data_IF_776351081054
#
_entry.id   IF_776351081054
#
_cell.length_a   1.000
_cell.length_b   1.000
_cell.length_c   1.000
_cell.angle_alpha   90.00
_cell.angle_beta   90.00
_cell.angle_gamma   90.00
#
_symmetry.space_group_name_H-M   'P 1'
#
loop_
_entity.id
_entity.type
_entity.pdbx_description
1 polymer ?
#
# COMPACT_ATOMS: atom_id res chain seq x y z
N UNK A 1 7.43 1.82 -8.08
CA UNK A 1 7.53 0.63 -6.86
C UNK A 1 7.30 -0.49 -7.54
N UNK A 2 7.68 -1.89 -6.38
CA UNK A 2 7.48 -3.40 -6.69
C UNK A 2 7.15 -4.12 -5.38
N UNK A 3 6.89 -5.22 -5.87
CA UNK A 3 6.19 -6.45 -4.75
C UNK A 3 7.44 -6.98 -4.25
N UNK A 4 8.26 -6.65 -2.85
CA UNK A 4 9.14 -7.04 -2.03
C UNK A 4 8.91 -8.99 -1.79
N UNK A 5 7.81 -9.19 -0.97
CA UNK A 5 7.95 -10.31 -0.64
C UNK A 5 5.97 -10.85 -0.55
N UNK A 6 6.07 -10.82 -1.72
CA UNK A 6 4.39 -11.72 -1.80
C UNK A 6 4.49 -12.91 -0.60
N UNK A 7 2.48 -12.71 -0.22
CA UNK A 7 2.04 -13.83 0.35
C UNK A 7 3.02 -14.20 1.87
N UNK A 8 3.87 -12.42 2.56
CA UNK A 8 3.85 -12.39 4.12
C UNK A 8 3.03 -12.83 4.53
N UNK A 9 3.63 -13.70 6.34
CA UNK A 9 2.56 -13.34 7.02
C UNK A 9 2.94 -12.08 8.12
N UNK A 10 1.61 -11.74 8.59
CA UNK A 10 1.69 -10.48 9.74
C UNK A 10 2.72 -10.63 10.78
N UNK A 11 3.26 -11.82 10.92
CA UNK A 11 4.24 -12.09 11.66
C UNK A 11 5.62 -11.53 11.47
N UNK A 12 5.62 -12.36 10.03
CA UNK A 12 7.04 -11.73 9.52
C UNK A 12 6.74 -10.60 9.07
N UNK A 13 5.98 -10.07 8.36
CA UNK A 13 5.86 -8.26 8.36
C UNK A 13 6.55 -7.77 9.33
N UNK A 14 5.51 -8.08 10.67
CA UNK A 14 6.32 -7.02 11.54
C UNK A 14 7.73 -7.51 12.37
N UNK A 15 8.33 -8.94 11.99
CA UNK A 15 9.83 -9.64 12.72
C UNK A 15 10.74 -8.95 11.37
N UNK A 16 10.17 -8.85 10.56
CA UNK A 16 11.03 -7.98 9.26
C UNK A 16 11.25 -6.99 8.77
N UNK A 17 9.92 -5.87 8.72
CA UNK A 17 9.91 -4.60 8.33
C UNK A 17 9.76 -3.83 9.27
N UNK A 18 8.70 -3.97 10.43
CA UNK A 18 8.16 -2.94 11.53
C UNK A 18 9.27 -3.38 12.73
N UNK A 19 9.35 -3.86 13.02
CA UNK A 19 10.50 -3.56 14.65
C UNK A 19 11.83 -3.26 14.19
N UNK A 20 12.26 -2.73 14.60
CA UNK A 20 13.93 -2.27 14.86
C UNK A 20 14.94 -2.55 15.07
N UNK A 21 15.91 -2.41 13.89
CA UNK A 21 17.29 -3.65 13.74
C UNK A 21 18.27 -3.12 13.87
N UNK A 22 19.73 -4.01 14.93
CA UNK A 22 20.57 -3.14 15.02
C UNK A 22 21.59 -4.12 13.90
N UNK A 23 22.34 -3.60 12.78
CA UNK A 23 23.22 -4.40 11.82
C UNK A 23 24.23 -3.55 11.86
N UNK A 24 25.37 -4.41 11.70
CA UNK A 24 27.18 -4.20 11.39
C UNK A 24 26.89 -4.11 10.54
N UNK A 25 27.72 -3.60 9.50
CA UNK A 25 28.18 -2.28 8.88
C UNK A 25 29.59 -2.60 8.45
N UNK A 26 30.03 -3.12 7.26
CA UNK A 26 31.75 -3.26 7.41
C UNK A 26 32.61 -2.12 7.25
N UNK A 27 31.62 -1.13 6.76
CA UNK A 27 32.80 0.07 6.90
C UNK A 27 31.75 1.52 7.72
N UNK A 28 31.08 1.34 8.17
CA UNK A 28 30.33 2.13 8.91
C UNK A 28 29.94 2.38 10.63
N UNK A 29 30.31 0.91 10.60
CA UNK A 29 30.36 0.10 12.28
C UNK A 29 28.78 0.14 12.31
N UNK A 30 28.07 -0.25 13.71
CA UNK A 30 26.48 -0.29 13.90
C UNK A 30 25.44 0.96 13.48
N UNK A 31 24.84 0.39 12.51
CA UNK A 31 23.57 1.12 12.28
C UNK A 31 22.48 0.67 13.05
N UNK A 32 21.20 1.32 13.54
CA UNK A 32 20.22 1.21 14.05
C UNK A 32 19.13 1.45 12.95
N UNK A 33 18.31 0.75 12.80
CA UNK A 33 16.92 0.75 11.95
C UNK A 33 15.99 1.15 12.77
N UNK A 34 15.56 2.02 12.92
CA UNK A 34 14.06 2.45 14.13
C UNK A 34 12.98 1.51 13.87
N UNK A 35 12.28 0.85 14.20
CA UNK A 35 11.00 0.79 14.40
C UNK A 35 9.94 1.58 13.91
N UNK A 36 8.97 0.66 12.57
CA UNK A 36 8.12 1.08 12.03
C UNK A 36 6.99 1.91 12.73
N UNK A 37 6.63 3.51 13.20
CA UNK A 37 5.44 3.93 13.73
C UNK A 37 4.37 3.70 12.59
N UNK A 38 3.29 3.41 12.95
CA UNK A 38 1.57 3.29 12.29
C UNK A 38 1.61 4.76 12.43
N UNK A 39 1.10 5.52 11.40
CA UNK A 39 0.60 6.96 11.56
C UNK A 39 -1.00 6.35 10.99
N UNK A 40 -1.05 5.88 10.21
CA UNK A 40 -2.95 6.01 10.30
C UNK A 40 -2.96 4.45 9.76
N UNK A 41 -4.36 4.22 9.47
CA UNK A 41 -5.23 2.53 9.11
C UNK A 41 -6.07 3.13 8.34
N UNK A 42 -6.58 2.61 7.06
CA UNK A 42 -7.68 3.42 6.33
C UNK A 42 -7.48 1.45 5.52
N UNK A 43 -9.02 2.19 4.65
CA UNK A 43 -9.46 0.98 3.99
C UNK A 43 -9.22 1.28 2.17
N UNK A 44 -9.11 0.55 1.13
CA UNK A 44 -8.81 0.71 -0.13
C UNK A 44 -9.68 -0.47 -0.79
N UNK A 45 -10.26 -0.02 -1.89
CA UNK A 45 -10.25 -0.51 -3.18
C UNK A 45 -9.61 -0.75 -4.26
N UNK A 46 -9.49 -1.66 -4.99
CA UNK A 46 -8.99 -1.71 -6.12
C UNK A 46 -9.83 -2.55 -7.61
N UNK A 47 -9.57 -1.23 -8.45
CA UNK A 47 -11.00 -1.14 -9.08
C UNK A 47 -10.37 -1.35 -10.55
N UNK A 48 -10.25 -2.63 -11.22
CA UNK A 48 -10.47 -2.79 -12.71
C UNK A 48 -11.50 -2.01 -13.41
N UNK A 49 -11.34 -0.94 -14.12
CA UNK A 49 -12.19 -0.84 -15.13
C UNK A 49 -12.15 -0.88 -16.17
N UNK A 50 -13.60 -1.71 -16.75
CA UNK A 50 -13.16 -2.67 -18.30
C UNK A 50 -12.95 -1.37 -19.42
N UNK A 51 -13.00 -0.04 -19.40
CA UNK A 51 -13.23 0.68 -20.74
C UNK A 51 -11.51 0.87 -20.48
N UNK A 52 -11.30 1.33 -19.42
CA UNK A 52 -9.83 1.89 -19.15
C UNK A 52 -8.56 0.65 -19.14
N UNK A 53 -7.10 0.91 -19.49
CA UNK A 53 -6.40 0.35 -20.10
C UNK A 53 -5.38 0.32 -18.48
N UNK A 54 -6.06 1.02 -17.31
CA UNK A 54 -5.62 0.76 -16.46
C UNK A 54 -6.52 0.54 -14.59
N UNK A 55 -6.38 0.30 -13.57
CA UNK A 55 -6.94 0.11 -12.65
C UNK A 55 -7.05 1.16 -11.91
N UNK A 56 -7.80 1.50 -10.78
CA UNK A 56 -7.78 1.91 -10.09
C UNK A 56 -7.41 2.09 -8.26
N UNK A 57 -6.55 2.31 -7.59
CA UNK A 57 -6.39 2.16 -5.99
C UNK A 57 -7.16 3.59 -5.47
N UNK A 58 -8.15 3.10 -4.87
CA UNK A 58 -8.91 4.72 -3.96
C UNK A 58 -8.76 4.00 -2.41
N UNK A 59 -8.76 5.19 -1.88
CA UNK A 59 -8.41 4.46 -0.31
C UNK A 59 -9.74 5.58 0.48
N UNK A 60 -9.48 5.21 1.98
CA UNK A 60 -10.23 6.17 2.86
C UNK A 60 -9.85 5.57 4.50
N UNK A 61 -8.59 6.78 4.99
CA UNK A 61 -8.47 6.98 6.31
C UNK A 61 -9.41 6.34 7.35
N UNK A 62 -9.07 5.67 8.34
CA UNK A 62 -10.21 4.94 8.95
C UNK A 62 -9.50 5.75 10.24
N UNK A 63 -8.59 5.58 10.88
CA UNK A 63 -7.42 6.35 11.80
C UNK A 63 -6.93 6.95 11.21
N UNK A 64 -6.23 7.93 12.12
CA UNK A 64 -7.82 8.70 12.40
C UNK A 64 -8.64 9.10 11.41
N UNK A 65 -9.70 9.13 12.14
CA UNK A 65 -10.94 9.55 10.56
C UNK A 65 -10.77 10.56 9.76
N UNK A 66 -9.98 11.84 10.66
CA UNK A 66 -9.07 12.99 9.86
C UNK A 66 -7.86 13.21 9.68
N UNK A 67 -6.98 13.20 8.40
CA UNK A 67 -6.44 13.80 8.32
C UNK A 67 -5.52 15.04 9.44
N UNK A 68 -4.39 14.55 10.07
CA UNK A 68 -3.84 15.54 11.15
C UNK A 68 -3.13 16.34 10.28
N UNK A 69 -2.00 17.28 11.04
CA UNK A 69 -1.08 17.73 10.52
C UNK A 69 0.48 16.88 10.30
N UNK A 70 0.36 15.87 10.86
CA UNK A 70 1.46 14.63 10.99
C UNK A 70 0.83 13.59 9.65
N UNK A 71 -0.08 13.17 9.18
CA UNK A 71 -0.32 12.40 8.24
C UNK A 71 -0.34 13.33 6.82
N UNK A 72 -0.63 15.32 6.96
CA UNK A 72 -0.54 15.67 5.80
C UNK A 72 0.83 16.12 5.44
N UNK A 73 1.54 16.30 6.44
CA UNK A 73 3.42 16.22 6.40
C UNK A 73 3.70 15.01 5.87
N UNK A 74 3.53 13.85 5.83
CA UNK A 74 3.23 12.72 4.82
C UNK A 74 2.91 12.61 3.41
N UNK A 75 1.68 13.74 3.03
CA UNK A 75 1.09 13.74 2.33
C UNK A 75 -0.26 12.45 1.90
N UNK A 76 -0.62 11.99 2.98
CA UNK A 76 -1.89 11.32 3.28
C UNK A 76 -2.76 12.15 4.12
N UNK A 77 -3.82 12.06 2.82
CA UNK A 77 -5.31 12.50 2.81
C UNK A 77 -6.80 11.74 3.70
N UNK A 78 -7.46 12.42 3.99
CA UNK A 78 -8.47 11.34 4.57
C UNK A 78 -9.00 10.59 3.54
N UNK A 79 -8.97 10.87 2.29
CA UNK A 79 -9.32 10.10 0.84
C UNK A 79 -8.62 10.42 -0.34
N UNK A 80 -8.08 9.23 -0.86
CA UNK A 80 -7.28 9.68 -2.22
C UNK A 80 -7.15 8.35 -3.30
N UNK A 81 -7.36 8.67 -4.34
CA UNK A 81 -7.12 7.78 -5.37
C UNK A 81 -5.60 7.78 -6.39
N UNK A 82 -5.03 6.40 -6.90
CA UNK A 82 -4.41 6.27 -7.60
C UNK A 82 -4.98 5.94 -8.92
N UNK A 83 -4.53 5.91 -10.25
CA UNK A 83 -4.16 5.07 -11.13
C UNK A 83 -3.07 3.93 -11.21
N UNK A 84 -3.40 2.60 -11.33
CA UNK A 84 -2.46 2.23 -10.79
C UNK A 84 -2.42 0.75 -12.09
N UNK A 85 -0.90 0.74 -12.27
CA UNK A 85 -0.50 -0.14 -13.44
C UNK A 85 0.41 -1.14 -13.28
N UNK A 86 0.39 -2.49 -13.94
CA UNK A 86 1.39 -3.33 -13.33
C UNK A 86 2.50 -3.35 -15.11
N UNK A 87 4.17 -3.47 -14.59
CA UNK A 87 4.40 -3.26 -15.67
C UNK A 87 4.81 -5.03 -16.19
N UNK A 88 4.62 -4.97 -17.74
CA UNK A 88 5.54 -6.26 -18.46
C UNK A 88 7.03 -6.44 -18.43
N UNK A 89 7.69 -7.36 -17.29
CA UNK A 89 9.07 -7.35 -17.18
C UNK A 89 9.24 -7.91 -18.34
N UNK A 90 9.05 -8.38 -19.21
CA UNK A 90 9.45 -8.49 -20.91
C UNK A 90 9.99 -7.20 -21.71
N UNK A 91 9.24 -6.46 -21.47
CA UNK A 91 9.02 -5.15 -22.02
C UNK A 91 10.23 -4.26 -21.85
N UNK A 92 10.84 -4.00 -22.63
CA UNK A 92 12.27 -2.65 -22.61
C UNK A 92 12.00 -1.92 -21.76
N UNK A 93 12.98 -1.48 -20.93
CA UNK A 93 12.68 -0.42 -20.08
C UNK A 93 14.69 0.51 -20.03
N UNK A 94 14.07 1.52 -19.71
CA UNK A 94 15.62 2.29 -19.42
C UNK A 94 16.40 1.82 -18.22
N UNK A 95 17.87 1.93 -18.58
CA UNK A 95 18.52 1.03 -17.48
C UNK A 95 18.66 1.32 -15.94
N UNK A 96 17.92 2.71 -16.05
CA UNK A 96 17.95 3.49 -14.58
C UNK A 96 16.67 2.63 -13.64
N UNK A 97 16.13 2.36 -14.59
CA UNK A 97 14.42 1.51 -14.13
C UNK A 97 14.36 0.25 -14.12
N UNK A 98 15.78 -0.84 -14.51
CA UNK A 98 15.35 -1.76 -15.01
C UNK A 98 16.00 -3.00 -13.33
N UNK A 99 14.84 -3.67 -13.48
CA UNK A 99 14.94 -4.49 -11.67
C UNK A 99 16.25 -5.71 -12.70
N UNK A 100 17.08 -6.22 -11.53
CA UNK A 100 18.21 -6.85 -11.90
C UNK A 100 17.12 -8.51 -12.04
N UNK A 101 16.09 -8.68 -11.22
CA UNK A 101 15.49 -9.87 -11.30
C UNK A 101 13.99 -9.24 -11.49
N UNK A 102 13.71 -9.82 -12.36
CA UNK A 102 12.50 -8.89 -12.79
C UNK A 102 10.75 -9.56 -12.37
N UNK A 103 9.74 -9.66 -12.45
CA UNK A 103 8.64 -10.81 -11.73
C UNK A 103 8.79 -12.16 -12.85
N UNK A 104 8.32 -13.04 -12.02
CA UNK A 104 8.12 -14.05 -13.29
C UNK A 104 6.82 -14.67 -13.36
N UNK A 105 5.88 -13.79 -14.04
CA UNK A 105 4.68 -13.93 -13.91
C UNK A 105 4.43 -15.26 -14.46
N UNK A 106 2.89 -16.08 -14.34
CA UNK A 106 2.51 -17.24 -15.08
C UNK A 106 2.14 -16.73 -16.72
N UNK A 107 2.41 -17.82 -17.44
CA UNK A 107 1.85 -17.56 -19.11
C UNK A 107 1.12 -17.29 -19.15
N UNK A 108 -0.38 -17.18 -18.35
CA UNK A 108 -1.96 -16.51 -18.50
C UNK A 108 -1.81 -15.13 -18.03
N UNK A 109 -0.75 -14.68 -17.32
CA UNK A 109 -1.15 -13.25 -17.10
C UNK A 109 0.40 -12.34 -17.95
N UNK A 110 1.27 -13.61 -18.47
CA UNK A 110 1.88 -12.79 -19.80
C UNK A 110 1.63 -12.69 -21.21
N UNK A 111 0.46 -14.15 -21.34
CA UNK A 111 -0.47 -14.19 -22.44
C UNK A 111 -1.65 -12.64 -22.67
N UNK A 112 -2.15 -12.64 -21.32
CA UNK A 112 -2.91 -10.67 -21.06
C UNK A 112 -2.38 -10.04 -21.13
N UNK A 113 -0.71 -9.88 -21.56
CA UNK A 113 -0.14 -8.51 -21.51
C UNK A 113 -0.05 -8.40 -23.27
N UNK A 114 -0.30 -9.27 -23.94
CA UNK A 114 -0.50 -9.24 -25.51
C UNK A 114 0.40 -8.29 -26.39
N UNK A 115 2.17 -8.07 -25.70
CA UNK A 115 2.70 -7.28 -25.70
C UNK A 115 2.84 -6.14 -25.70
N UNK A 116 1.69 -5.50 -25.08
CA UNK A 116 1.84 -4.29 -24.32
C UNK A 116 2.82 -4.26 -23.09
N UNK A 117 3.16 -3.01 -22.70
CA UNK A 117 3.88 -2.77 -21.94
C UNK A 117 3.49 -2.89 -20.29
N UNK A 118 2.42 -2.31 -20.26
CA UNK A 118 1.12 -1.85 -18.95
C UNK A 118 0.32 -2.68 -19.14
N UNK A 119 -0.52 -3.36 -18.19
CA UNK A 119 -1.60 -3.84 -17.89
C UNK A 119 -2.14 -3.19 -16.53
N UNK A 120 -3.73 -3.23 -16.45
CA UNK A 120 -4.35 -2.73 -15.42
C UNK A 120 -3.62 -3.75 -14.18
N UNK A 121 -3.47 -3.25 -12.92
CA UNK A 121 -3.27 -3.83 -11.75
C UNK A 121 -4.45 -5.09 -11.53
N UNK A 122 -4.11 -6.34 -11.35
CA UNK A 122 -4.81 -6.89 -10.68
C UNK A 122 -4.57 -7.73 -9.31
N UNK A 123 -5.08 -8.03 -8.59
CA UNK A 123 -4.75 -9.01 -7.48
C UNK A 123 -3.76 -9.92 -7.49
N UNK A 124 -3.77 -10.91 -8.32
CA UNK A 124 -3.29 -11.87 -9.14
C UNK A 124 -1.82 -11.33 -9.58
N UNK A 125 -1.42 -10.13 -9.94
CA UNK A 125 -0.02 -9.71 -10.06
C UNK A 125 0.80 -9.54 -8.92
N UNK A 126 -0.07 -9.14 -7.30
CA UNK A 126 0.89 -9.14 -6.23
C UNK A 126 0.89 -10.02 -5.41
N UNK A 127 1.00 -11.47 -6.37
CA UNK A 127 1.25 -12.51 -5.67
C UNK A 127 3.18 -13.06 -6.45
N UNK A 128 3.76 -12.12 -7.01
CA UNK A 128 4.61 -12.09 -7.57
C UNK A 128 6.10 -11.42 -7.27
N UNK A 129 6.79 -11.49 -6.56
CA UNK A 129 7.79 -11.00 -6.70
C UNK A 129 8.65 -10.17 -7.19
N UNK A 130 9.02 -9.28 -6.87
CA UNK A 130 9.51 -7.79 -8.09
C UNK A 130 8.50 -7.71 -9.11
N UNK A 131 7.26 -7.54 -9.18
CA UNK A 131 6.37 -7.33 -9.89
C UNK A 131 5.84 -5.90 -9.65
N UNK A 132 6.41 -4.90 -10.76
CA UNK A 132 6.99 -3.24 -11.12
C UNK A 132 5.24 -3.10 -11.13
N UNK A 133 5.11 -1.77 -10.47
CA UNK A 133 3.82 -1.37 -10.16
C UNK A 133 4.05 0.43 -10.55
N UNK A 134 3.08 1.32 -11.32
CA UNK A 134 3.54 2.35 -11.35
C UNK A 134 1.80 2.89 -10.96
N UNK A 135 2.52 3.99 -9.89
CA UNK A 135 1.42 5.24 -9.45
C UNK A 135 1.16 6.14 -9.98
N UNK A 136 0.27 6.57 -10.36
CA UNK A 136 0.10 7.78 -10.76
C UNK A 136 -1.24 8.91 -10.06
N UNK A 137 -1.02 9.62 -9.05
CA UNK A 137 -1.83 10.51 -8.33
C UNK A 137 -3.18 11.37 -9.21
N UNK A 138 -4.29 10.64 -8.70
CA UNK A 138 -5.52 11.40 -9.36
C UNK A 138 -5.57 13.02 -8.47
N UNK A 139 -6.50 14.01 -9.60
CA UNK A 139 -6.80 15.10 -8.75
C UNK A 139 -7.96 15.11 -8.09
N UNK A 140 -8.62 14.07 -9.02
CA UNK A 140 -10.49 14.11 -8.22
C UNK A 140 -10.49 12.85 -7.45
N UNK A 141 -10.80 12.52 -6.56
CA UNK A 141 -11.46 11.33 -5.76
C UNK A 141 -12.54 11.02 -6.08
N UNK A 142 -12.93 9.88 -6.85
CA UNK A 142 -14.26 9.31 -6.61
C UNK A 142 -15.82 10.02 -6.78
N UNK A 143 -15.36 11.44 -7.58
CA UNK A 143 -16.35 12.38 -7.96
C UNK A 143 -16.50 12.13 -9.21
N UNK A 144 -17.93 12.11 -9.15
CA UNK A 144 -18.77 11.80 -11.01
C UNK A 144 -19.32 10.18 -10.95
N UNK A 145 -20.00 10.56 -12.30
CA UNK A 145 -21.05 9.27 -12.19
C UNK A 145 -20.08 8.31 -12.52
N UNK A 146 -18.84 8.07 -12.89
CA UNK A 146 -17.93 7.39 -13.11
C UNK A 146 -17.16 6.05 -12.66
N UNK A 147 -17.03 7.04 -11.07
CA UNK A 147 -16.77 6.87 -9.68
C UNK A 147 -17.86 6.39 -8.52
N UNK A 148 -18.91 6.53 -9.24
CA UNK A 148 -20.21 6.05 -8.52
C UNK A 148 -20.12 4.54 -7.68
N UNK A 149 -20.14 3.59 -7.92
CA UNK A 149 -19.72 1.80 -7.41
C UNK A 149 -18.37 1.75 -7.16
N UNK A 150 -17.04 2.80 -6.82
CA UNK A 150 -16.17 2.42 -6.29
C UNK A 150 -16.39 3.48 -5.43
N UNK A 151 -17.23 4.54 -5.08
CA UNK A 151 -17.66 5.65 -3.45
C UNK A 151 -18.15 4.42 -2.76
N UNK A 152 -19.20 3.69 -3.66
CA UNK A 152 -20.00 2.96 -2.34
C UNK A 152 -19.32 1.82 -1.50
N UNK A 153 -18.44 1.04 -2.52
CA UNK A 153 -17.72 0.10 -2.14
C UNK A 153 -16.82 0.66 -1.19
N UNK A 154 -15.87 1.77 -1.09
CA UNK A 154 -15.04 2.38 -0.29
C UNK A 154 -16.39 3.14 0.82
N UNK A 155 -16.84 3.59 0.86
CA UNK A 155 -18.38 3.50 2.21
C UNK A 155 -18.49 2.72 2.77
N UNK A 156 -18.47 1.37 2.35
CA UNK A 156 -19.12 -0.06 2.98
C UNK A 156 -17.73 -0.50 3.78
N UNK A 157 -16.71 -0.28 2.90
CA UNK A 157 -15.66 -0.63 3.80
C UNK A 157 -15.36 0.26 5.04
N UNK A 158 -15.26 1.36 4.51
CA UNK A 158 -15.50 2.33 5.92
C UNK A 158 -16.37 2.06 7.11
N UNK A 159 -17.09 1.94 6.91
CA UNK A 159 -18.57 1.39 7.98
C UNK A 159 -18.42 0.28 8.33
N UNK A 160 -17.87 -0.45 7.97
CA UNK A 160 -17.07 -2.15 8.20
C UNK A 160 -16.38 -1.98 9.21
N UNK A 161 -15.16 -1.51 8.54
CA UNK A 161 -13.82 -0.72 9.32
C UNK A 161 -13.93 -0.37 10.74
N UNK A 162 -15.16 1.10 10.52
CA UNK A 162 -15.19 1.80 11.69
C UNK A 162 -16.11 0.79 12.64
N UNK A 163 -17.32 -0.16 12.26
CA UNK A 163 -17.80 -1.16 13.23
C UNK A 163 -16.42 -1.56 14.16
N UNK A 164 -15.63 -2.21 13.49
CA UNK A 164 -14.47 -3.44 14.02
C UNK A 164 -13.60 -2.50 14.52
N UNK A 165 -13.29 -1.23 14.69
CA UNK A 165 -12.29 -0.43 15.44
C UNK A 165 -13.08 0.36 16.43
N UNK A 166 -14.45 0.27 16.38
CA UNK A 166 -15.21 0.87 17.30
C UNK A 166 -14.98 0.77 18.78
N UNK A 167 -14.32 -0.54 19.13
CA UNK A 167 -13.91 -1.47 20.77
C UNK A 167 -12.68 -0.82 20.91
N UNK A 168 -12.13 -0.07 19.77
CA UNK A 168 -10.09 -0.14 19.98
C UNK A 168 -10.37 1.21 20.19
N UNK A 169 -10.46 2.12 21.12
CA UNK A 169 -10.46 3.49 21.51
C UNK A 169 -9.10 3.98 21.95
N UNK A 170 -8.85 5.24 21.17
CA UNK A 170 -7.97 5.91 21.03
C UNK A 170 -6.48 6.06 20.11
N UNK A 171 -5.39 6.68 20.60
CA UNK A 171 -3.99 6.58 19.68
C UNK A 171 -3.60 4.85 19.53
N UNK A 172 -4.06 4.22 20.63
CA UNK A 172 -3.57 2.75 19.96
C UNK A 172 -4.35 2.19 19.20
N UNK A 173 -5.37 2.38 18.56
CA UNK A 173 -6.18 1.66 17.91
C UNK A 173 -5.44 1.05 17.06
N UNK A 174 -4.60 1.69 16.12
CA UNK A 174 -3.99 0.61 15.09
C UNK A 174 -2.72 0.11 15.25
N UNK A 175 -2.16 0.05 16.76
CA UNK A 175 -1.31 -0.59 17.07
C UNK A 175 -1.89 -2.04 17.51
N UNK A 176 -3.30 -2.12 18.14
CA UNK A 176 -4.34 -3.02 18.67
C UNK A 176 -4.73 -3.70 17.24
N UNK A 177 -4.94 -3.25 16.08
CA UNK A 177 -5.63 -3.71 15.22
C UNK A 177 -4.23 -4.52 14.56
N UNK A 178 -3.43 -3.92 14.65
CA UNK A 178 -1.95 -4.70 13.32
C UNK A 178 -1.01 -5.52 15.08
N UNK A 179 -1.99 -5.77 15.62
CA UNK A 179 -1.57 -6.94 16.86
C UNK A 179 -0.52 -6.13 17.37
N UNK A 180 0.31 -5.46 16.95
CA UNK A 180 1.79 -4.35 17.95
C UNK A 180 1.61 -4.22 19.31
N UNK A 181 2.75 -4.39 20.12
CA UNK A 181 2.74 -3.47 21.60
C UNK A 181 3.23 -1.90 21.07
N UNK A 182 2.50 -1.00 21.28
CA UNK A 182 3.09 0.41 21.72
C UNK A 182 4.08 0.69 22.10
N UNK A 183 4.73 -0.40 23.53
CA UNK A 183 5.46 -0.45 24.23
C UNK A 183 7.25 -0.72 23.65
N UNK A 184 7.10 -1.45 22.39
CA UNK A 184 7.76 -1.57 21.68
C UNK A 184 8.41 -0.29 20.25
N UNK A 185 7.21 0.78 20.71
CA UNK A 185 7.56 1.85 19.82
C UNK A 185 7.87 3.13 21.22
N UNK A 186 9.51 3.37 21.38
CA UNK A 186 9.21 4.71 22.13
C UNK A 186 9.98 5.82 21.14
N UNK A 187 9.25 6.45 21.34
CA UNK A 187 9.53 7.89 20.87
C UNK A 187 8.85 9.01 21.22
N UNK A 188 7.79 8.96 20.50
CA UNK A 188 6.63 10.02 19.83
C UNK A 188 5.22 10.01 20.77
N UNK A 189 4.58 10.76 21.30
CA UNK A 189 3.44 10.78 21.97
C UNK A 189 2.67 11.78 20.69
N UNK A 190 1.76 10.11 19.86
CA UNK A 190 0.92 10.46 18.73
C UNK A 190 -0.23 10.61 19.24
N UNK A 191 -0.33 12.36 19.52
CA UNK A 191 -1.23 13.00 19.85
C UNK A 191 -1.93 13.61 18.36
N UNK A 192 -2.75 12.48 18.02
CA UNK A 192 -3.44 12.81 16.84
C UNK A 192 -5.07 13.32 17.54
#
# INVERSE_FOLDING_TARGET
TFVEEPNITVRDLKDRFLKGSHYMTKTQGERIDSAAEPIGEGVYALIKRPKERSSHLAYCLTIPERASELQSEFGIKDRGSFIVSVKNPSAPAPQSVTVADPAEFSREIMDEFGGLRWLPLGKEHLEYKNAQILFIGEREVLEGKEHEAAGEELKELEEEDGRRVEHLKGDEAVFRDLELDRGEYVGIKSNW
#
